data_IF_068176013964
#
_entry.id   IF_068176013964
#
_cell.length_a   1.000
_cell.length_b   1.000
_cell.length_c   1.000
_cell.angle_alpha   90.00
_cell.angle_beta   90.00
_cell.angle_gamma   90.00
#
_symmetry.space_group_name_H-M   'P 1'
#
loop_
_entity.id
_entity.type
_entity.pdbx_description
1 polymer ?
#
# COMPACT_ATOMS: atom_id res chain seq x y z
N UNK A 1 3.25 -1.83 -11.46
CA UNK A 1 4.29 -1.28 -11.09
C UNK A 1 4.49 -0.04 -10.97
N UNK A 2 5.56 0.69 -10.52
CA UNK A 2 5.84 1.98 -10.87
C UNK A 2 6.80 2.26 -12.21
N UNK A 3 6.72 3.17 -12.74
CA UNK A 3 7.29 3.56 -14.53
C UNK A 3 7.82 4.75 -14.19
N UNK A 4 9.40 4.79 -14.91
CA UNK A 4 9.80 5.80 -14.62
C UNK A 4 9.39 7.14 -14.80
N UNK A 5 9.64 8.08 -14.11
CA UNK A 5 8.93 9.71 -14.26
C UNK A 5 8.06 9.27 -13.71
N UNK A 6 7.25 8.43 -12.93
CA UNK A 6 5.90 8.87 -12.39
C UNK A 6 5.78 9.17 -10.70
N UNK A 7 4.61 10.13 -11.27
CA UNK A 7 4.31 10.88 -10.41
C UNK A 7 3.24 11.15 -9.12
N UNK A 8 2.46 10.00 -9.02
CA UNK A 8 1.30 9.85 -8.58
C UNK A 8 1.22 8.01 -7.88
N UNK A 9 0.30 7.32 -7.01
CA UNK A 9 0.10 6.50 -7.04
C UNK A 9 0.56 5.43 -8.75
N UNK A 10 0.60 4.47 -7.83
CA UNK A 10 0.15 3.25 -9.17
C UNK A 10 -0.74 2.72 -9.40
N UNK A 11 -1.36 2.47 -10.57
CA UNK A 11 -2.99 1.83 -11.18
C UNK A 11 -3.29 1.05 -9.96
N UNK A 12 -4.47 1.17 -9.74
CA UNK A 12 -4.87 0.85 -8.72
C UNK A 12 -5.54 -0.77 -9.21
N UNK A 13 -5.77 -1.58 -8.40
CA UNK A 13 -5.77 -3.01 -8.57
C UNK A 13 -6.12 -3.77 -7.93
N UNK A 14 -7.00 -3.09 -6.77
CA UNK A 14 -8.16 -3.55 -5.80
C UNK A 14 -9.31 -2.53 -5.54
N UNK A 15 -10.25 -3.05 -5.48
CA UNK A 15 -11.69 -2.13 -4.91
C UNK A 15 -11.08 -0.67 -3.76
N UNK A 16 -10.35 -1.34 -2.96
CA UNK A 16 -9.73 -0.38 -1.94
C UNK A 16 -8.91 0.89 -2.41
N UNK A 17 -7.75 0.19 -3.34
CA UNK A 17 -6.83 1.18 -3.63
C UNK A 17 -7.47 1.93 -4.29
N UNK A 18 -8.75 1.81 -5.39
CA UNK A 18 -9.62 2.79 -6.08
C UNK A 18 -9.99 4.04 -5.02
N UNK A 19 -10.82 3.57 -3.96
CA UNK A 19 -11.06 4.21 -3.31
C UNK A 19 -10.43 5.14 -2.27
N UNK A 20 -8.59 4.64 -2.29
CA UNK A 20 -7.42 5.22 -1.40
C UNK A 20 -7.01 6.27 -2.75
N UNK A 21 -7.17 6.22 -3.93
CA UNK A 21 -6.90 7.09 -4.54
C UNK A 21 -7.36 8.15 -5.09
N UNK A 22 -9.07 7.88 -5.23
CA UNK A 22 -9.77 9.48 -4.96
C UNK A 22 -9.90 9.78 -3.50
N UNK A 23 -9.34 9.53 -2.19
CA UNK A 23 -9.56 9.46 -1.20
C UNK A 23 -8.52 10.83 -1.06
N UNK A 24 -7.08 10.24 -1.84
CA UNK A 24 -5.33 10.76 -1.88
C UNK A 24 -6.08 11.96 -2.32
N UNK A 25 -6.70 12.11 -4.05
CA UNK A 25 -7.39 13.08 -4.55
C UNK A 25 -7.95 13.99 -3.62
N UNK A 26 -8.82 14.17 -3.32
CA UNK A 26 -9.64 14.90 -2.48
C UNK A 26 -9.08 15.19 -1.23
N UNK A 27 -7.97 15.31 -0.71
CA UNK A 27 -6.89 15.41 0.17
C UNK A 27 -6.15 16.12 -0.33
N UNK A 28 -5.48 15.69 -1.36
CA UNK A 28 -4.10 16.47 -2.19
C UNK A 28 -4.82 18.42 -2.72
N UNK A 29 -6.17 18.04 -3.31
CA UNK A 29 -6.93 19.27 -3.45
C UNK A 29 -7.23 20.39 -2.69
N UNK A 30 -7.41 19.58 -1.10
CA UNK A 30 -7.28 20.45 0.02
C UNK A 30 -5.82 20.92 0.30
N UNK A 31 -4.55 20.38 0.56
CA UNK A 31 -3.50 20.79 0.41
C UNK A 31 -2.94 22.49 -0.64
N UNK A 32 -3.08 21.58 -1.96
CA UNK A 32 -2.76 22.55 -2.53
C UNK A 32 -3.88 23.74 -2.53
N UNK A 33 -4.57 24.12 -2.06
CA UNK A 33 -5.99 24.99 -1.49
C UNK A 33 -5.30 25.88 -0.52
N UNK A 34 -4.58 25.06 0.55
CA UNK A 34 -3.91 25.85 1.69
C UNK A 34 -3.12 26.09 1.50
N UNK A 35 -1.87 25.24 0.75
CA UNK A 35 -0.40 25.85 0.43
C UNK A 35 -0.39 27.17 -0.57
N UNK A 36 -1.34 26.91 -1.67
CA UNK A 36 -1.26 28.04 -2.57
C UNK A 36 -1.77 29.70 -1.71
N UNK A 37 -3.09 29.07 -0.90
CA UNK A 37 -3.32 30.66 0.33
C UNK A 37 -2.68 31.08 0.75
N UNK A 38 -1.67 30.23 1.77
CA UNK A 38 -0.34 30.12 2.26
C UNK A 38 0.61 31.18 1.89
N UNK A 39 1.37 30.62 0.88
CA UNK A 39 1.98 31.33 -0.22
C UNK A 39 1.07 32.76 -0.55
N UNK A 40 0.14 32.84 -0.74
CA UNK A 40 -0.41 34.00 -1.55
C UNK A 40 -0.97 35.08 -0.02
N UNK A 41 -0.50 34.57 0.65
CA UNK A 41 -0.73 35.66 1.75
C UNK A 41 0.57 36.45 2.60
N UNK A 42 1.71 35.53 2.24
CA UNK A 42 2.97 35.45 2.65
C UNK A 42 3.58 36.89 1.27
N UNK A 43 3.28 36.60 0.05
CA UNK A 43 3.27 37.74 -0.82
C UNK A 43 2.66 38.69 -0.76
N UNK A 44 1.21 39.08 -0.14
CA UNK A 44 0.22 40.14 -0.07
C UNK A 44 1.56 41.17 0.79
N UNK A 45 1.45 39.84 1.93
CA UNK A 45 2.05 41.12 3.18
C UNK A 45 3.37 41.68 2.87
N UNK A 46 4.43 41.01 2.27
CA UNK A 46 5.80 41.18 1.49
C UNK A 46 5.66 42.48 0.85
N UNK A 47 4.75 42.41 -0.49
CA UNK A 47 4.82 43.43 -1.35
C UNK A 47 4.31 44.93 -1.26
N UNK A 48 3.49 45.16 -0.28
CA UNK A 48 2.92 46.00 0.38
C UNK A 48 3.84 47.91 0.66
N UNK A 49 4.14 48.80 0.56
CA UNK A 49 4.87 49.55 1.41
C UNK A 49 3.73 50.46 2.54
N UNK A 50 2.67 50.29 2.38
CA UNK A 50 1.95 51.21 3.71
C UNK A 50 2.28 50.20 4.82
N UNK A 51 2.21 50.81 5.78
CA UNK A 51 2.02 50.62 7.17
C UNK A 51 1.77 50.78 8.21
N UNK A 52 1.32 49.72 9.40
CA UNK A 52 0.08 50.02 10.01
C UNK A 52 1.00 49.34 11.57
N UNK A 53 1.81 49.49 12.79
CA UNK A 53 2.37 49.37 13.92
C UNK A 53 1.40 49.37 14.78
N UNK A 54 0.57 50.02 15.04
CA UNK A 54 -0.44 50.23 16.33
C UNK A 54 -0.50 48.81 16.72
N UNK A 55 -1.81 48.71 17.40
CA UNK A 55 -1.88 47.64 18.10
C UNK A 55 -3.22 47.11 17.19
N UNK A 56 -3.72 46.19 16.56
CA UNK A 56 -4.67 45.18 16.24
C UNK A 56 -5.58 44.54 17.29
N UNK A 57 -6.77 44.57 17.28
CA UNK A 57 -7.59 43.56 17.98
C UNK A 57 -7.40 41.82 17.39
N UNK A 58 -7.04 40.96 17.47
CA UNK A 58 -7.65 39.65 17.21
C UNK A 58 -8.15 38.70 17.10
N UNK A 59 -9.80 38.98 17.87
CA UNK A 59 -10.29 38.17 18.14
C UNK A 59 -10.91 37.55 17.63
N UNK A 60 -11.79 38.70 16.18
CA UNK A 60 -12.59 38.35 15.51
C UNK A 60 -11.61 37.19 14.23
N UNK A 61 -10.41 37.45 14.03
CA UNK A 61 -9.37 36.85 13.22
C UNK A 61 -9.07 35.65 13.61
N UNK A 62 -9.07 35.46 15.16
CA UNK A 62 -9.22 34.19 15.50
C UNK A 62 -9.93 33.05 15.76
N UNK A 63 -11.06 33.80 15.82
CA UNK A 63 -12.32 32.63 15.50
C UNK A 63 -12.49 31.97 13.87
N UNK A 64 -12.15 32.78 12.75
CA UNK A 64 -12.05 32.24 11.80
C UNK A 64 -11.21 32.00 11.69
N UNK A 65 -9.61 31.30 11.36
CA UNK A 65 -8.55 30.66 11.41
C UNK A 65 -8.53 29.60 12.69
N UNK A 66 -10.04 29.27 13.41
CA UNK A 66 -10.02 28.30 14.10
C UNK A 66 -11.55 27.60 13.95
N UNK A 67 -11.94 28.24 13.81
CA UNK A 67 -13.44 27.19 12.93
C UNK A 67 -12.90 26.95 11.44
N UNK A 68 -12.44 27.31 10.83
CA UNK A 68 -12.25 27.42 9.36
C UNK A 68 -11.35 25.33 9.13
N UNK A 69 -9.69 25.41 9.85
CA UNK A 69 -9.25 24.78 10.03
C UNK A 69 -10.18 23.47 10.41
N UNK A 70 -11.03 23.52 11.59
CA UNK A 70 -11.98 22.50 11.99
C UNK A 70 -12.99 22.10 11.10
N UNK A 71 -13.66 22.90 10.45
CA UNK A 71 -14.11 22.41 9.32
C UNK A 71 -13.76 21.93 8.23
N UNK A 72 -12.61 22.18 7.51
CA UNK A 72 -11.67 21.14 6.59
C UNK A 72 -11.21 19.91 7.35
N UNK A 73 -10.98 19.87 8.73
CA UNK A 73 -10.22 18.46 9.35
C UNK A 73 -11.60 17.69 8.91
N UNK A 74 -12.93 18.12 9.46
CA UNK A 74 -14.26 16.89 9.20
C UNK A 74 -14.08 16.19 7.76
N UNK A 75 -13.97 17.30 6.78
CA UNK A 75 -14.14 17.25 5.75
C UNK A 75 -13.32 16.37 5.25
N UNK A 76 -11.97 16.47 5.54
CA UNK A 76 -10.69 14.47 5.45
C UNK A 76 -11.39 13.89 6.01
N UNK A 77 -11.89 13.68 7.76
CA UNK A 77 -12.00 12.48 8.62
C UNK A 77 -13.12 11.75 8.09
N UNK A 78 -14.32 12.13 7.48
CA UNK A 78 -15.50 11.79 6.67
C UNK A 78 -15.04 10.39 6.51
N UNK A 79 -14.56 11.03 5.19
CA UNK A 79 -14.18 10.09 3.55
C UNK A 79 -13.17 8.94 4.51
N UNK A 80 -11.78 9.13 5.38
CA UNK A 80 -10.84 8.86 5.50
C UNK A 80 -11.56 7.52 6.38
N UNK A 81 -12.12 7.65 7.16
CA UNK A 81 -12.99 6.74 8.16
C UNK A 81 -13.70 5.93 7.59
N UNK A 82 -14.86 6.17 6.59
CA UNK A 82 -15.51 5.04 5.66
C UNK A 82 -14.61 4.17 5.28
N UNK A 83 -13.55 4.60 4.69
CA UNK A 83 -12.51 3.82 3.45
C UNK A 83 -11.98 2.95 4.85
N UNK A 84 -11.89 3.01 5.88
CA UNK A 84 -10.87 2.49 7.26
C UNK A 84 -12.00 1.70 7.29
N UNK A 85 -12.96 1.73 7.55
CA UNK A 85 -13.76 0.64 8.22
C UNK A 85 -14.15 -0.43 7.44
N UNK A 86 -14.81 -0.01 5.58
CA UNK A 86 -14.54 -0.92 4.10
C UNK A 86 -13.42 -1.77 3.99
N UNK A 87 -11.93 -1.43 5.25
CA UNK A 87 -11.11 -2.22 4.78
C UNK A 87 -10.60 -2.95 5.87
N UNK A 88 -11.56 -2.78 6.98
CA UNK A 88 -11.83 -3.98 8.11
C UNK A 88 -13.00 -5.34 8.25
N UNK A 89 -13.69 -4.59 7.26
CA UNK A 89 -14.94 -5.53 6.76
C UNK A 89 -14.43 -6.87 6.50
N UNK A 90 -15.14 -8.23 7.71
CA UNK A 90 -15.13 -9.04 7.91
C UNK A 90 -15.38 -10.18 6.22
N UNK A 91 -15.02 -10.05 5.47
CA UNK A 91 -15.13 -10.79 3.81
C UNK A 91 -15.04 -12.82 4.39
N UNK A 92 -15.93 -13.09 3.96
CA UNK A 92 -16.03 -14.42 3.97
C UNK A 92 -14.69 -14.90 2.99
N UNK A 93 -12.93 -15.19 2.96
CA UNK A 93 -12.59 -15.54 2.09
C UNK A 93 -12.74 -17.15 1.33
N UNK A 94 -12.52 -16.80 0.06
CA UNK A 94 -12.91 -18.29 -0.52
C UNK A 94 -10.88 -19.36 -0.66
N UNK A 95 -9.91 -18.51 -0.04
CA UNK A 95 -8.51 -18.89 0.17
C UNK A 95 -8.15 -18.54 1.42
N UNK A 96 -7.25 -18.92 2.24
CA UNK A 96 -6.41 -18.49 3.11
C UNK A 96 -4.47 -18.78 3.06
N UNK A 97 -4.36 -17.74 2.92
CA UNK A 97 -2.43 -17.94 2.38
C UNK A 97 -1.65 -17.32 3.79
N UNK A 98 -0.54 -17.90 4.05
CA UNK A 98 0.11 -17.23 5.01
C UNK A 98 1.54 -17.09 4.31
N UNK A 99 1.86 -16.02 4.68
CA UNK A 99 3.28 -15.37 4.58
C UNK A 99 4.18 -15.38 5.54
N UNK A 100 5.62 -15.44 5.56
CA UNK A 100 6.56 -15.56 6.58
C UNK A 100 7.74 -14.71 6.08
N UNK A 101 7.71 -13.70 6.56
CA UNK A 101 9.02 -12.98 6.73
C UNK A 101 10.43 -13.53 7.18
N UNK A 102 11.47 -13.13 6.32
CA UNK A 102 12.67 -14.00 6.78
C UNK A 102 13.67 -13.26 6.26
N UNK A 103 15.51 -13.54 7.16
CA UNK A 103 15.92 -12.45 6.14
C UNK A 103 16.95 -14.22 5.29
N UNK A 104 16.88 -12.98 4.08
CA UNK A 104 16.35 -12.15 3.25
C UNK A 104 15.31 -12.64 2.48
N UNK A 105 14.23 -13.27 2.62
CA UNK A 105 13.13 -14.15 1.23
C UNK A 105 12.00 -13.78 2.19
N UNK A 106 11.17 -14.20 1.21
CA UNK A 106 9.76 -14.45 1.63
C UNK A 106 9.29 -16.04 1.09
N UNK A 107 8.70 -16.58 2.70
CA UNK A 107 8.37 -18.15 2.55
C UNK A 107 6.37 -17.77 2.30
N UNK A 108 5.32 -18.84 1.48
CA UNK A 108 4.43 -18.87 1.85
C UNK A 108 3.91 -19.95 1.69
N UNK A 109 2.46 -20.52 2.59
CA UNK A 109 1.78 -21.09 2.82
C UNK A 109 0.91 -21.47 2.32
N UNK A 110 -0.12 -22.98 1.40
CA UNK A 110 -2.08 -22.48 1.39
C UNK A 110 -2.13 -24.15 1.64
N UNK A 111 -2.47 -23.41 2.94
CA UNK A 111 -2.88 -24.84 3.60
C UNK A 111 -4.17 -25.31 3.90
N UNK A 112 -5.25 -24.59 3.13
CA UNK A 112 -6.71 -25.05 3.42
C UNK A 112 -6.92 -26.06 2.69
N UNK A 113 -5.78 -27.13 1.65
CA UNK A 113 -6.45 -28.12 1.13
C UNK A 113 -5.45 -29.37 1.27
N UNK A 114 -3.91 -28.79 0.81
CA UNK A 114 -2.81 -29.62 1.36
C UNK A 114 -1.91 -29.20 1.84
N UNK A 115 -0.54 -29.51 1.81
CA UNK A 115 0.74 -28.68 2.67
C UNK A 115 1.77 -27.78 1.21
N UNK A 116 1.19 -27.62 0.66
CA UNK A 116 2.10 -26.52 -0.21
C UNK A 116 2.51 -25.29 0.29
N UNK A 117 3.95 -25.24 0.45
CA UNK A 117 4.90 -24.12 1.05
C UNK A 117 6.38 -24.54 -0.13
N UNK A 118 6.68 -23.30 -0.37
CA UNK A 118 7.74 -22.16 -1.20
C UNK A 118 8.27 -21.31 -0.44
N UNK A 119 9.49 -21.49 -0.90
CA UNK A 119 10.46 -20.02 -0.33
C UNK A 119 10.36 -19.34 -1.84
N UNK A 120 10.14 -17.97 -1.69
CA UNK A 120 10.76 -16.89 -2.87
C UNK A 120 11.85 -15.81 -2.82
N UNK A 121 12.88 -15.68 -3.44
CA UNK A 121 13.85 -15.44 -3.48
C UNK A 121 13.62 -14.73 -4.51
N UNK A 122 14.11 -13.24 -4.32
CA UNK A 122 14.81 -12.32 -5.55
C UNK A 122 15.77 -13.10 -6.86
N UNK A 123 15.56 -12.65 -7.86
CA UNK A 123 16.15 -13.42 -9.04
C UNK A 123 17.54 -12.33 -8.93
N UNK A 124 18.69 -12.97 -8.68
CA UNK A 124 20.27 -12.07 -9.07
C UNK A 124 20.28 -11.32 -10.17
N UNK A 125 20.74 -10.19 -10.40
CA UNK A 125 20.58 -9.29 -11.32
C UNK A 125 21.26 -9.91 -12.89
N UNK A 126 22.67 -10.88 -12.39
CA UNK A 126 23.31 -11.66 -13.77
C UNK A 126 22.63 -12.57 -14.39
N UNK A 127 21.23 -13.04 -13.15
CA UNK A 127 20.70 -14.48 -13.93
C UNK A 127 19.12 -13.60 -14.14
N UNK A 128 18.58 -12.36 -14.93
CA UNK A 128 17.88 -12.28 -15.42
C UNK A 128 17.60 -12.24 -16.86
N UNK A 129 16.31 -12.65 -17.18
CA UNK A 129 16.27 -12.70 -18.63
C UNK A 129 15.89 -11.29 -19.35
N UNK A 130 16.33 -11.09 -20.53
CA UNK A 130 15.95 -10.00 -21.27
C UNK A 130 14.53 -9.49 -21.21
N UNK A 131 14.35 -8.38 -20.70
CA UNK A 131 13.00 -7.84 -20.21
C UNK A 131 12.38 -8.06 -18.67
N UNK A 132 13.20 -8.50 -17.47
CA UNK A 132 12.16 -8.86 -15.89
C UNK A 132 13.11 -7.93 -15.72
N UNK A 133 12.99 -7.25 -14.07
CA UNK A 133 12.93 -6.48 -13.54
C UNK A 133 14.02 -6.63 -12.65
N UNK A 134 15.14 -5.59 -12.79
CA UNK A 134 16.25 -5.55 -11.57
C UNK A 134 15.78 -5.20 -10.02
N UNK A 135 15.90 -6.03 -9.31
CA UNK A 135 15.39 -6.31 -8.10
C UNK A 135 13.79 -6.27 -7.52
N UNK A 136 13.24 -6.81 -8.45
CA UNK A 136 11.91 -6.80 -8.30
C UNK A 136 11.10 -8.46 -8.48
N UNK A 137 11.64 -9.37 -9.85
CA UNK A 137 11.25 -10.47 -10.10
C UNK A 137 12.24 -11.29 -9.09
N UNK A 138 10.88 -12.59 -8.77
CA UNK A 138 11.69 -13.41 -7.78
C UNK A 138 11.40 -14.99 -8.57
N UNK A 139 12.34 -16.03 -7.71
CA UNK A 139 12.13 -17.40 -8.71
C UNK A 139 10.91 -18.27 -8.79
N UNK A 140 10.32 -17.57 -7.38
CA UNK A 140 8.56 -18.31 -7.19
C UNK A 140 8.03 -17.17 -6.91
N UNK A 141 6.43 -16.71 -7.90
CA UNK A 141 5.96 -15.88 -7.57
C UNK A 141 4.34 -16.13 -6.78
N UNK A 142 4.14 -15.84 -6.10
CA UNK A 142 2.42 -16.06 -5.27
C UNK A 142 1.34 -15.66 -6.51
N UNK A 143 1.15 -16.99 -6.82
CA UNK A 143 -0.06 -17.66 -7.62
C UNK A 143 -1.04 -17.61 -6.78
N UNK A 144 -2.01 -16.74 -6.91
CA UNK A 144 -3.47 -16.29 -6.40
C UNK A 144 -4.79 -15.97 -7.50
N UNK A 145 -5.78 -16.73 -7.13
CA UNK A 145 -7.08 -16.61 -8.17
C UNK A 145 -7.66 -15.07 -8.26
N UNK A 146 -7.91 -14.40 -9.30
CA UNK A 146 -8.35 -13.63 -9.92
C UNK A 146 -9.75 -13.19 -9.00
N UNK A 147 -10.58 -12.22 -8.82
CA UNK A 147 -11.94 -11.74 -8.63
C UNK A 147 -12.76 -12.64 -7.09
N UNK A 148 -11.26 -13.25 -6.18
CA UNK A 148 -12.12 -14.07 -4.96
C UNK A 148 -11.27 -12.85 -3.80
N UNK A 149 -12.14 -13.01 -3.25
CA UNK A 149 -11.65 -12.65 -1.44
C UNK A 149 -10.81 -14.03 -0.58
N UNK A 150 -9.17 -13.18 -0.75
CA UNK A 150 -8.23 -14.13 -0.46
C UNK A 150 -7.96 -12.99 1.05
N UNK A 151 -7.76 -14.10 2.01
CA UNK A 151 -6.75 -13.34 3.44
C UNK A 151 -5.43 -13.99 3.01
N UNK A 152 -4.93 -12.94 3.75
CA UNK A 152 -3.84 -13.09 3.90
C UNK A 152 -3.48 -13.00 5.60
N UNK A 153 -2.27 -13.89 5.94
CA UNK A 153 -1.95 -14.12 7.20
C UNK A 153 -0.67 -13.94 7.24
N UNK A 154 0.00 -13.22 7.55
CA UNK A 154 1.28 -12.37 7.74
C UNK A 154 1.69 -12.44 9.04
N UNK A 155 3.13 -13.01 9.02
CA UNK A 155 3.95 -12.76 10.17
C UNK A 155 5.53 -12.89 10.00
N UNK A 156 6.62 -13.26 10.96
CA UNK A 156 8.01 -13.40 10.64
C UNK A 156 8.54 -14.30 11.57
N UNK A 157 9.27 -15.35 10.82
CA UNK A 157 10.33 -15.98 11.78
C UNK A 157 11.70 -15.56 12.66
N UNK A 158 11.88 -14.38 12.45
CA UNK A 158 13.38 -13.45 12.44
C UNK A 158 12.92 -12.45 13.16
N UNK A 159 12.79 -11.24 12.22
CA UNK A 159 13.37 -10.08 12.75
C UNK A 159 11.75 -9.05 12.47
N UNK A 160 11.23 -7.68 12.66
CA UNK A 160 10.63 -7.33 11.62
C UNK A 160 10.70 -7.53 10.55
N UNK A 161 9.55 -7.32 9.65
CA UNK A 161 9.66 -7.03 8.03
C UNK A 161 8.16 -6.32 7.79
N UNK A 162 7.86 -5.85 6.67
CA UNK A 162 6.48 -5.56 6.38
C UNK A 162 6.44 -6.00 4.73
N UNK A 163 5.18 -7.04 4.87
CA UNK A 163 3.79 -6.96 3.16
C UNK A 163 3.64 -6.35 2.78
N UNK A 164 4.34 -5.62 1.65
CA UNK A 164 3.30 -4.80 0.98
C UNK A 164 3.33 -5.08 -0.73
N UNK A 165 1.70 -4.58 -1.23
CA UNK A 165 1.81 -4.64 -2.45
C UNK A 165 0.99 -3.20 -2.49
N UNK A 166 1.91 -2.24 -3.32
CA UNK A 166 1.41 -0.84 -3.57
C UNK A 166 -0.20 -0.92 -4.11
N UNK A 167 0.02 -1.26 -5.45
CA UNK A 167 -1.01 -1.37 -5.98
C UNK A 167 -2.50 -2.12 -5.92
N UNK A 168 -2.46 -3.14 -4.93
CA UNK A 168 -3.33 -3.31 -4.55
C UNK A 168 -3.84 -2.77 -3.08
N UNK A 169 -3.03 -1.61 -2.51
CA UNK A 169 -3.40 -0.58 -1.24
C UNK A 169 -3.15 -1.34 0.02
N UNK A 170 -2.03 -2.46 -0.30
CA UNK A 170 -1.73 -3.25 1.24
C UNK A 170 -0.28 -3.19 1.37
N UNK A 171 -0.54 -2.94 2.70
CA UNK A 171 1.03 -3.03 3.72
C UNK A 171 0.16 -3.54 5.23
N UNK A 172 1.54 -4.93 5.27
CA UNK A 172 1.39 -5.00 6.83
C UNK A 172 2.54 -5.63 7.40
N UNK A 173 2.59 -4.82 8.86
CA UNK A 173 3.85 -6.00 9.59
C UNK A 173 4.07 -7.74 9.36
N UNK A 174 4.91 -7.70 9.28
CA UNK A 174 5.00 -8.92 9.88
C UNK A 174 6.19 -9.33 10.70
N UNK A 175 4.97 -9.59 12.03
CA UNK A 175 5.89 -9.21 13.51
C UNK A 175 6.33 -10.90 14.13
N UNK A 176 7.55 -11.38 14.20
CA UNK A 176 7.73 -12.40 15.15
C UNK A 176 6.59 -12.65 16.11
N UNK A 177 5.84 -14.07 16.21
CA UNK A 177 4.88 -14.25 16.93
C UNK A 177 3.48 -13.42 17.52
N UNK A 178 3.35 -12.66 16.48
CA UNK A 178 2.25 -12.23 15.92
C UNK A 178 1.78 -12.65 14.23
N UNK A 179 0.49 -13.13 14.57
CA UNK A 179 -0.23 -13.44 12.85
C UNK A 179 -0.98 -12.39 12.35
N UNK A 180 -0.79 -11.23 11.93
CA UNK A 180 -1.88 -10.52 11.11
C UNK A 180 -2.65 -10.81 10.15
N UNK A 181 -3.89 -10.31 9.77
CA UNK A 181 -4.45 -10.55 8.78
C UNK A 181 -4.38 -9.91 7.88
N UNK A 182 -4.98 -9.17 6.54
CA UNK A 182 -5.10 -8.96 5.35
C UNK A 182 -5.99 -9.34 4.60
N UNK A 183 -7.06 -8.40 3.74
CA UNK A 183 -8.10 -9.45 2.76
C UNK A 183 -7.39 -8.85 1.55
N UNK A 184 -7.21 -9.48 0.43
CA UNK A 184 -6.94 -8.89 -0.67
C UNK A 184 -7.86 -9.57 -1.83
N UNK A 185 -8.17 -8.56 -3.11
CA UNK A 185 -9.15 -9.03 -4.00
C UNK A 185 -8.03 -8.15 -5.32
N UNK A 186 -7.91 -8.86 -6.32
CA UNK A 186 -7.47 -8.52 -7.57
C UNK A 186 -8.71 -8.15 -8.33
N UNK A 187 -9.39 -7.39 -9.35
CA UNK A 187 -10.50 -7.11 -10.23
C UNK A 187 -9.80 -7.62 -11.51
N UNK A 188 -8.35 -7.64 -11.85
CA UNK A 188 -7.98 -8.25 -12.45
C UNK A 188 -6.74 -9.15 -13.07
N UNK A 189 -6.60 -9.88 -14.02
CA UNK A 189 -5.24 -10.37 -14.03
C UNK A 189 -3.95 -10.16 -14.43
N UNK A 190 -2.66 -10.57 -14.15
CA UNK A 190 -1.62 -9.70 -13.82
C UNK A 190 -0.56 -10.63 -12.78
N UNK A 191 0.59 -9.36 -13.27
CA UNK A 191 2.01 -9.61 -12.48
C UNK A 191 1.63 -8.18 -11.19
N UNK A 192 1.41 -8.38 -9.91
CA UNK A 192 1.67 -7.35 -9.28
C UNK A 192 2.75 -7.35 -8.47
N UNK A 193 4.02 -6.04 -8.27
CA UNK A 193 5.01 -6.24 -7.81
C UNK A 193 5.08 -5.62 -6.42
N UNK A 194 5.87 -5.56 -5.30
CA UNK A 194 5.68 -5.30 -3.88
C UNK A 194 7.28 -5.42 -3.59
N UNK A 195 7.52 -5.02 -2.45
CA UNK A 195 8.87 -4.76 -2.04
C UNK A 195 8.81 -4.80 -0.45
N UNK A 196 9.41 -5.13 0.92
CA UNK A 196 9.60 -5.49 2.38
C UNK A 196 9.61 -4.02 2.46
N UNK A 197 8.70 -3.46 3.39
CA UNK A 197 8.92 -2.18 3.81
C UNK A 197 8.74 -1.93 5.15
N UNK A 198 10.13 -2.70 6.04
CA UNK A 198 10.58 -2.45 7.51
C UNK A 198 11.55 -3.08 7.00
N UNK A 199 12.61 -2.00 7.67
CA UNK A 199 14.53 -2.29 7.97
C UNK A 199 14.39 -3.51 8.62
N UNK A 200 15.10 -4.56 8.01
CA UNK A 200 15.24 -6.13 8.25
C UNK A 200 16.85 -6.23 8.22
N UNK A 201 17.36 -5.45 7.92
CA UNK A 201 19.46 -5.93 7.81
C UNK A 201 19.78 -5.37 6.60
N UNK A 202 20.86 -6.37 6.27
CA UNK A 202 21.76 -5.99 5.16
C UNK A 202 21.39 -6.26 3.78
N UNK A 203 20.32 -7.01 3.73
CA UNK A 203 19.77 -7.07 2.19
C UNK A 203 18.10 -6.91 2.13
N UNK A 204 17.60 -5.75 2.94
CA UNK A 204 16.37 -5.30 3.13
C UNK A 204 15.77 -4.38 1.78
N UNK A 205 17.03 -4.50 0.90
CA UNK A 205 16.43 -3.96 -0.43
C UNK A 205 15.95 -4.67 -1.96
N UNK A 206 16.43 -6.48 -1.15
CA UNK A 206 16.50 -7.48 -2.19
C UNK A 206 15.59 -8.68 -1.74
N UNK A 207 14.36 -8.02 -1.13
CA UNK A 207 13.64 -9.11 -0.98
C UNK A 207 12.28 -9.00 -1.36
N UNK A 208 11.89 -9.04 -2.78
CA UNK A 208 10.90 -8.80 -3.10
C UNK A 208 9.26 -9.42 -3.20
N UNK A 209 8.39 -9.07 -3.48
CA UNK A 209 6.95 -9.54 -3.79
C UNK A 209 6.53 -9.60 -4.98
N UNK A 210 6.14 -11.06 -5.52
CA UNK A 210 5.64 -10.77 -6.88
C UNK A 210 4.09 -11.98 -6.71
N UNK A 211 2.98 -11.25 -6.64
CA UNK A 211 1.69 -11.70 -7.04
C UNK A 211 1.66 -11.94 -8.06
N UNK A 212 0.91 -13.45 -8.94
CA UNK A 212 0.46 -13.34 -10.16
C UNK A 212 -0.81 -14.02 -9.97
N UNK A 213 -2.14 -13.13 -10.27
CA UNK A 213 -3.18 -12.95 -10.21
C UNK A 213 -3.94 -13.98 -11.78
N UNK A 214 -4.15 -15.02 -11.26
CA UNK A 214 -4.85 -16.14 -12.57
C UNK A 214 -6.01 -16.15 -12.57
N UNK A 215 -6.94 -16.57 -13.46
CA UNK A 215 -8.76 -17.10 -13.31
C UNK A 215 -8.25 -18.70 -12.56
N UNK A 216 -9.44 -19.41 -11.63
CA UNK A 216 -9.31 -20.09 -10.74
C UNK A 216 -8.59 -20.99 -11.58
N UNK A 217 -9.39 -22.19 -12.63
CA UNK A 217 -8.60 -22.68 -12.85
C UNK A 217 -7.10 -22.95 -13.10
N UNK A 218 -6.26 -21.99 -13.78
CA UNK A 218 -5.05 -22.15 -13.76
C UNK A 218 -4.48 -21.76 -12.26
N UNK A 219 -5.09 -21.39 -11.07
CA UNK A 219 -4.50 -21.32 -9.54
C UNK A 219 -4.49 -22.86 -9.37
N UNK A 220 -5.97 -23.49 -9.69
CA UNK A 220 -5.92 -25.19 -9.16
C UNK A 220 -4.89 -26.01 -9.83
N UNK A 221 -4.56 -25.71 -11.32
CA UNK A 221 -3.62 -26.33 -11.83
C UNK A 221 -1.96 -26.35 -11.38
N UNK A 222 -1.93 -25.15 -11.39
CA UNK A 222 -0.76 -24.78 -10.78
C UNK A 222 -0.35 -25.62 -9.45
N UNK A 223 -1.15 -25.58 -8.20
CA UNK A 223 -1.39 -25.58 -6.86
C UNK A 223 -1.06 -27.10 -6.96
N UNK A 224 -1.70 -27.91 -7.91
CA UNK A 224 -1.86 -29.25 -8.06
C UNK A 224 -0.21 -29.53 -8.82
N UNK A 225 0.57 -28.96 -9.23
CA UNK A 225 1.62 -29.22 -9.65
C UNK A 225 2.53 -28.90 -8.61
N UNK A 226 2.67 -27.96 -7.95
CA UNK A 226 3.25 -27.72 -6.74
C UNK A 226 3.44 -28.57 -5.43
N UNK A 227 2.13 -29.80 -5.68
CA UNK A 227 2.22 -30.95 -4.86
C UNK A 227 3.33 -31.73 -5.17
#
# INVERSE_FOLDING_TARGET
>A
MAYPFQLGLQDATSPIMEELTNFHDHTLMIVFLISSLVLYIITLMLTTKLTHTSTMDAQEVETIWTILPAVILILIALPSLRILYMMDEINNPALTVKTMGHQWYWSYEYTDYEDLCFDSYMIPTNDLKPGELRLLEVDNRVVLPMELPIRMLISSEDVLHSWAVPSLGLKTDAIPGRLNQATISSNRPGLFYGQCSEICGSNHSFMPIVLEMVPLKHFENWSSSMI
#
